data_IF_862080828941
#
_entry.id   IF_862080828941
#
_cell.length_a   1.000
_cell.length_b   1.000
_cell.length_c   1.000
_cell.angle_alpha   90.00
_cell.angle_beta   90.00
_cell.angle_gamma   90.00
#
_symmetry.space_group_name_H-M   'P 1'
#
loop_
_entity.id
_entity.type
_entity.pdbx_description
1 polymer ?
#
# COMPACT_ATOMS: atom_id res chain seq x y z
N UNK A 1 12.79 52.76 17.68
CA UNK A 1 13.64 52.01 17.17
C UNK A 1 13.07 50.84 16.57
N UNK A 2 13.67 50.12 15.91
CA UNK A 2 12.92 49.23 15.14
C UNK A 2 13.59 47.73 15.90
N UNK A 3 13.01 46.67 15.13
CA UNK A 3 13.51 45.03 15.47
C UNK A 3 12.59 44.69 16.51
N UNK A 4 11.92 43.90 15.91
CA UNK A 4 11.47 43.04 15.23
C UNK A 4 12.38 41.76 16.06
N UNK A 5 11.75 40.88 16.71
CA UNK A 5 12.37 39.66 17.36
C UNK A 5 11.79 38.56 16.22
N UNK A 6 11.82 37.99 15.65
CA UNK A 6 11.74 36.58 14.69
C UNK A 6 12.92 35.97 15.50
N UNK A 7 12.44 35.16 16.35
CA UNK A 7 13.14 33.41 16.53
C UNK A 7 12.18 32.68 15.50
N UNK A 8 12.85 32.38 14.62
CA UNK A 8 12.91 31.17 13.39
C UNK A 8 13.40 29.88 14.17
N UNK A 9 12.74 28.92 14.11
CA UNK A 9 12.96 27.73 14.18
C UNK A 9 13.55 26.67 15.63
N UNK A 10 12.38 26.18 16.02
CA UNK A 10 12.55 25.03 16.40
C UNK A 10 11.37 23.91 16.08
N UNK A 11 10.77 23.94 14.93
CA UNK A 11 9.93 22.52 14.54
C UNK A 11 10.70 21.20 14.43
N UNK A 12 11.38 21.19 14.68
CA UNK A 12 12.21 19.99 14.27
C UNK A 12 11.92 18.42 14.63
N UNK A 13 11.05 18.33 15.76
CA UNK A 13 10.82 17.76 16.67
C UNK A 13 9.47 16.48 16.02
N UNK A 14 8.39 17.25 15.32
CA UNK A 14 7.01 17.05 15.08
C UNK A 14 7.33 15.81 13.32
N UNK A 15 8.29 15.56 13.09
CA UNK A 15 8.41 15.52 11.60
C UNK A 15 9.06 13.71 12.28
N UNK A 16 9.41 13.42 13.11
CA UNK A 16 10.12 12.08 13.70
C UNK A 16 9.15 10.70 14.02
N UNK A 17 8.20 11.16 14.78
CA UNK A 17 7.05 10.53 15.45
C UNK A 17 5.85 9.48 14.06
N UNK A 18 5.70 10.46 12.84
CA UNK A 18 5.22 9.79 11.59
C UNK A 18 6.19 8.77 10.90
N UNK A 19 7.33 8.19 11.40
CA UNK A 19 8.26 7.30 10.46
C UNK A 19 8.34 5.96 11.22
N UNK A 20 7.75 5.54 12.23
CA UNK A 20 8.17 4.55 12.82
C UNK A 20 7.54 3.43 13.23
N UNK A 21 5.71 3.87 12.32
CA UNK A 21 4.63 2.62 12.37
C UNK A 21 3.65 2.53 11.27
N UNK A 22 5.02 2.38 9.84
CA UNK A 22 4.48 2.53 8.78
C UNK A 22 3.44 0.75 8.98
N UNK A 23 2.23 0.58 8.75
CA UNK A 23 1.68 -0.69 9.03
C UNK A 23 1.91 -1.20 7.43
N UNK A 24 2.62 -2.62 7.82
CA UNK A 24 2.97 -3.02 5.89
C UNK A 24 1.78 -3.39 5.49
N UNK A 25 0.58 -2.63 5.88
CA UNK A 25 -0.51 -2.65 4.58
C UNK A 25 -0.60 -1.44 3.70
N UNK A 26 0.23 -0.19 4.21
CA UNK A 26 -0.19 0.82 3.20
C UNK A 26 0.54 0.93 2.19
N UNK A 27 2.36 0.35 2.06
CA UNK A 27 3.07 0.05 1.13
C UNK A 27 2.62 -0.90 0.16
N UNK A 28 2.05 -2.09 0.76
CA UNK A 28 1.23 -3.24 -0.42
C UNK A 28 0.26 -2.73 -0.82
N UNK A 29 -0.38 -1.96 0.00
CA UNK A 29 -1.61 -0.99 -1.21
C UNK A 29 -1.50 -0.46 -1.90
N UNK A 30 -0.23 0.31 -1.81
CA UNK A 30 0.06 1.51 -2.84
C UNK A 30 0.78 0.57 -4.08
N UNK A 31 1.98 0.00 -3.76
CA UNK A 31 2.16 -1.16 -4.54
C UNK A 31 1.05 -2.13 -5.75
N UNK A 32 0.03 -2.53 -4.70
CA UNK A 32 -1.20 -3.09 -5.86
C UNK A 32 -1.75 -2.15 -6.59
N UNK A 33 -2.05 -1.25 -5.82
CA UNK A 33 -2.66 0.23 -6.73
C UNK A 33 -2.08 0.45 -8.34
N UNK A 34 -0.58 0.53 -7.88
CA UNK A 34 0.21 0.53 -9.07
C UNK A 34 0.45 -0.45 -9.89
N UNK A 35 0.04 -1.98 -9.92
CA UNK A 35 0.34 -3.41 -10.51
C UNK A 35 -0.76 -3.44 -10.86
N UNK A 36 -2.12 -3.38 -10.22
CA UNK A 36 -3.36 -3.98 -9.79
C UNK A 36 -3.72 -4.18 -11.77
N UNK A 37 -3.61 -3.18 -12.83
CA UNK A 37 -4.00 -3.46 -13.78
C UNK A 37 -2.94 -4.55 -14.40
N UNK A 38 -1.67 -4.55 -14.44
CA UNK A 38 -0.77 -5.18 -15.31
C UNK A 38 -1.39 -6.41 -14.04
N UNK A 39 -1.37 -6.61 -13.30
CA UNK A 39 -1.82 -8.46 -12.60
C UNK A 39 -3.43 -9.10 -12.84
N UNK A 40 -4.09 -7.93 -13.23
CA UNK A 40 -5.53 -8.37 -14.11
C UNK A 40 -4.75 -8.75 -15.57
N UNK A 41 -4.28 -8.39 -15.84
CA UNK A 41 -3.87 -8.87 -17.63
C UNK A 41 -2.83 -9.88 -17.19
N UNK A 42 -2.52 -10.04 -16.29
CA UNK A 42 -1.57 -11.63 -16.36
C UNK A 42 -2.33 -12.76 -15.36
N UNK A 43 -3.74 -12.36 -14.71
CA UNK A 43 -4.23 -13.42 -13.76
C UNK A 43 -5.29 -12.99 -14.76
N UNK A 44 -6.31 -13.28 -15.98
CA UNK A 44 -7.59 -12.76 -16.81
C UNK A 44 -8.51 -13.86 -16.06
N UNK A 45 -8.24 -14.91 -14.94
CA UNK A 45 -9.05 -15.71 -13.88
C UNK A 45 -10.03 -14.40 -12.59
N UNK A 46 -8.87 -13.70 -12.48
CA UNK A 46 -9.28 -12.23 -11.36
C UNK A 46 -9.94 -11.30 -11.96
N UNK A 47 -11.24 -11.08 -11.35
CA UNK A 47 -12.32 -10.04 -12.33
C UNK A 47 -12.02 -8.46 -11.24
N UNK A 48 -12.73 -7.57 -11.83
CA UNK A 48 -12.41 -6.77 -11.17
C UNK A 48 -13.27 -6.75 -9.86
N UNK A 49 -14.32 -7.47 -9.66
CA UNK A 49 -14.79 -7.67 -8.23
C UNK A 49 -14.13 -8.62 -7.11
N UNK A 50 -13.10 -9.07 -7.54
CA UNK A 50 -12.24 -10.11 -6.61
C UNK A 50 -11.38 -8.95 -6.29
N UNK A 51 -10.81 -8.13 -6.86
CA UNK A 51 -9.93 -7.02 -6.73
C UNK A 51 -10.32 -5.34 -5.66
N UNK A 52 -11.71 -5.65 -5.62
CA UNK A 52 -12.37 -4.70 -5.13
C UNK A 52 -12.92 -4.66 -3.69
N UNK A 53 -12.25 -3.39 -2.80
CA UNK A 53 -12.58 -3.57 -1.31
C UNK A 53 -12.48 -2.10 -0.77
N UNK A 54 -13.05 -2.31 0.18
CA UNK A 54 -13.27 -0.56 1.45
C UNK A 54 -12.31 -0.86 1.75
N UNK A 55 -11.60 0.61 2.10
CA UNK A 55 -10.76 1.15 3.02
C UNK A 55 -10.32 0.47 4.62
N UNK A 56 -9.57 -0.50 4.96
CA UNK A 56 -9.16 -1.70 5.50
C UNK A 56 -10.00 -3.18 5.24
N UNK A 57 -10.25 -3.20 4.40
CA UNK A 57 -10.62 -4.85 3.86
C UNK A 57 -9.72 -5.64 2.21
N UNK A 58 -8.39 -4.69 3.26
CA UNK A 58 -7.38 -5.82 1.69
C UNK A 58 -7.09 -6.56 1.89
N UNK A 59 -6.96 -7.02 3.67
CA UNK A 59 -6.66 -8.68 3.53
C UNK A 59 -7.72 -9.34 3.03
N UNK A 60 -9.04 -8.93 3.01
CA UNK A 60 -10.21 -9.85 2.57
C UNK A 60 -9.82 -9.98 0.99
N UNK A 61 -9.24 -8.65 0.32
CA UNK A 61 -9.34 -8.72 -0.96
C UNK A 61 -8.02 -9.68 -1.16
N UNK A 62 -7.12 -9.77 -0.52
CA UNK A 62 -6.00 -10.99 -0.93
C UNK A 62 -6.10 -11.77 -0.83
N UNK A 63 -6.98 -12.41 0.28
CA UNK A 63 -7.56 -13.89 0.34
C UNK A 63 -8.85 -14.31 -0.76
N UNK A 64 -9.45 -13.20 -1.40
CA UNK A 64 -10.28 -13.53 -2.58
C UNK A 64 -9.52 -13.86 -3.62
N UNK A 65 -8.36 -13.32 -4.17
CA UNK A 65 -7.12 -13.24 -4.98
C UNK A 65 -6.68 -14.74 -4.73
N UNK A 66 -6.21 -15.33 -3.57
CA UNK A 66 -5.70 -16.19 -2.88
C UNK A 66 -6.68 -17.59 -3.38
N UNK A 67 -8.04 -17.57 -3.15
CA UNK A 67 -8.73 -18.47 -3.27
C UNK A 67 -9.07 -18.36 -5.17
N UNK A 68 -9.19 -17.60 -5.48
CA UNK A 68 -9.04 -17.62 -7.00
C UNK A 68 -8.16 -17.87 -7.56
N UNK A 69 -7.13 -18.14 -7.08
CA UNK A 69 -5.38 -18.59 -7.53
C UNK A 69 -5.28 -19.63 -7.09
N UNK A 70 -5.39 -20.03 -5.78
CA UNK A 70 -5.69 -21.28 -5.38
C UNK A 70 -4.45 -21.28 -4.84
N UNK A 71 -3.65 -19.99 -4.38
CA UNK A 71 -2.24 -19.86 -3.51
C UNK A 71 -3.06 -19.70 -2.30
N UNK A 72 -1.96 -19.19 -1.44
CA UNK A 72 -2.13 -18.47 0.29
C UNK A 72 -2.22 -17.18 -0.28
N UNK A 73 -2.84 -16.60 0.98
CA UNK A 73 -2.80 -14.81 1.12
C UNK A 73 -1.08 -14.32 1.03
N UNK A 74 -0.71 -15.44 1.80
CA UNK A 74 0.85 -14.59 2.05
C UNK A 74 2.01 -14.84 0.50
N UNK A 75 1.67 -15.69 -0.36
CA UNK A 75 2.15 -16.12 -1.13
C UNK A 75 1.75 -14.93 -2.74
N UNK A 76 0.53 -13.99 -2.14
CA UNK A 76 -0.23 -13.42 -2.98
C UNK A 76 0.48 -12.14 -2.89
N UNK A 77 0.60 -12.10 -1.26
CA UNK A 77 1.30 -10.50 -0.83
C UNK A 77 2.73 -10.29 -1.09
N UNK A 78 3.27 -11.44 -1.47
CA UNK A 78 4.83 -11.50 -1.64
C UNK A 78 4.87 -11.29 -3.14
N UNK A 79 4.14 -11.92 -3.90
CA UNK A 79 3.91 -11.31 -5.40
C UNK A 79 3.92 -9.86 -5.57
N UNK A 80 2.43 -9.44 -5.15
CA UNK A 80 2.51 -8.00 -5.26
C UNK A 80 3.78 -6.93 -4.96
N UNK A 81 4.16 -7.36 -3.56
CA UNK A 81 5.47 -6.80 -3.22
C UNK A 81 6.63 -6.87 -4.17
N UNK A 82 6.92 -7.99 -4.71
CA UNK A 82 8.02 -8.14 -5.40
C UNK A 82 7.42 -8.31 -7.15
N UNK A 83 6.03 -7.59 -7.83
CA UNK A 83 6.25 -7.49 -8.90
C UNK A 83 6.77 -6.57 -9.59
N UNK A 84 7.22 -7.15 -10.62
CA UNK A 84 8.23 -6.70 -11.80
C UNK A 84 7.37 -5.15 -12.02
N UNK A 85 7.73 -3.62 -11.63
CA UNK A 85 7.90 -3.05 -12.46
C UNK A 85 8.46 -2.71 -13.54
N UNK A 86 8.26 -3.38 -14.88
CA UNK A 86 8.45 -3.12 -16.32
C UNK A 86 8.33 -1.72 -16.32
#
# INVERSE_FOLDING_TARGET
MTSEHEDPDRTDDYQNIVSSNKEPHGDLQIKWAAIKDDYLRKYPSITERDTTYLLGEFEKMLSSIATRTKRSIAEVRNEIMNWPTT
#
